data_IF_213577325756
#
_entry.id   IF_213577325756
#
_cell.length_a   1.000
_cell.length_b   1.000
_cell.length_c   1.000
_cell.angle_alpha   90.00
_cell.angle_beta   90.00
_cell.angle_gamma   90.00
#
_symmetry.space_group_name_H-M   'P 1'
#
loop_
_entity.id
_entity.type
_entity.pdbx_description
1 polymer ?
#
# COMPACT_ATOMS: atom_id res chain seq x y z
N UNK A 1 22.81 28.72 -21.56
CA UNK A 1 22.71 29.56 -22.94
C UNK A 1 21.02 30.23 -22.30
N UNK A 2 20.24 29.88 -22.06
CA UNK A 2 19.18 30.22 -21.60
C UNK A 2 18.50 31.18 -20.28
N UNK A 3 19.44 30.58 -19.17
CA UNK A 3 19.98 31.38 -18.46
C UNK A 3 20.28 31.89 -18.25
N UNK A 4 21.13 32.62 -18.71
CA UNK A 4 22.41 33.44 -19.06
C UNK A 4 21.74 35.14 -19.83
N UNK A 5 20.61 34.20 -20.46
CA UNK A 5 19.88 35.49 -21.62
C UNK A 5 18.95 36.37 -20.41
N UNK A 6 18.22 34.96 -19.43
CA UNK A 6 17.12 35.28 -18.74
C UNK A 6 17.86 36.42 -17.36
N UNK A 7 18.90 36.21 -17.01
CA UNK A 7 19.56 37.24 -16.15
C UNK A 7 20.26 38.56 -16.47
N UNK A 8 19.76 38.90 -18.22
CA UNK A 8 20.45 39.38 -19.20
C UNK A 8 19.10 41.23 -18.72
N UNK A 9 18.45 40.74 -18.36
CA UNK A 9 17.15 41.44 -18.53
C UNK A 9 17.14 42.48 -17.29
N UNK A 10 16.43 43.51 -17.25
CA UNK A 10 16.67 44.79 -17.02
C UNK A 10 16.35 44.35 -15.20
N UNK A 11 15.09 43.92 -14.86
CA UNK A 11 15.01 43.50 -13.80
C UNK A 11 14.74 41.50 -13.64
N UNK A 12 15.12 40.93 -12.72
CA UNK A 12 15.73 39.55 -12.65
C UNK A 12 15.15 38.93 -10.73
N UNK A 13 13.78 38.06 -10.89
CA UNK A 13 14.20 37.75 -9.82
C UNK A 13 14.05 36.28 -10.01
N UNK A 14 15.30 35.55 -9.07
CA UNK A 14 15.31 34.21 -9.15
C UNK A 14 14.67 33.45 -7.73
N UNK A 15 14.07 32.50 -7.82
CA UNK A 15 13.02 31.78 -7.05
C UNK A 15 13.54 29.95 -7.01
N UNK A 16 13.65 29.92 -5.71
CA UNK A 16 13.56 28.44 -5.57
C UNK A 16 12.88 28.01 -4.64
N UNK A 17 12.76 26.43 -4.25
CA UNK A 17 12.52 25.57 -3.30
C UNK A 17 13.50 25.25 -2.53
N UNK A 18 13.70 25.79 -0.97
CA UNK A 18 14.79 25.27 -0.15
C UNK A 18 13.93 23.67 -0.27
N UNK A 19 12.94 23.51 0.12
CA UNK A 19 12.77 22.09 0.35
C UNK A 19 11.56 21.61 -0.69
N UNK A 20 11.39 20.14 -0.60
CA UNK A 20 10.10 19.48 -1.04
C UNK A 20 9.25 19.13 -0.26
N UNK A 21 8.50 18.14 -0.40
CA UNK A 21 7.66 17.49 0.26
C UNK A 21 8.56 16.33 1.02
N UNK A 22 9.48 15.94 0.82
CA UNK A 22 10.23 14.50 1.36
C UNK A 22 11.99 14.96 1.84
N UNK A 23 12.93 16.16 0.91
CA UNK A 23 13.81 16.56 1.63
C UNK A 23 14.23 17.90 1.49
N UNK A 24 15.00 18.22 1.78
CA UNK A 24 16.18 19.96 0.96
C UNK A 24 16.28 19.75 0.11
N UNK A 25 16.09 20.68 -1.03
CA UNK A 25 16.30 20.62 -2.23
C UNK A 25 17.81 21.76 -2.45
N UNK A 26 18.89 20.59 -3.54
CA UNK A 26 19.94 21.55 -3.67
C UNK A 26 19.72 22.92 -4.57
N UNK A 27 20.13 24.05 -4.54
CA UNK A 27 20.08 25.10 -5.78
C UNK A 27 20.83 24.57 -6.95
N UNK A 28 20.46 25.26 -8.18
CA UNK A 28 20.80 25.24 -9.47
C UNK A 28 22.52 25.27 -9.85
N UNK A 29 22.98 24.39 -10.45
CA UNK A 29 24.32 25.18 -10.48
C UNK A 29 24.39 26.41 -11.01
N UNK A 30 24.08 26.83 -11.64
CA UNK A 30 22.82 28.36 -11.55
C UNK A 30 23.53 29.91 -10.88
N UNK A 31 22.65 29.43 -9.95
CA UNK A 31 22.27 29.77 -8.89
C UNK A 31 23.63 29.89 -7.65
N UNK A 32 24.47 28.20 -7.88
CA UNK A 32 25.28 28.02 -7.24
C UNK A 32 26.25 29.20 -7.24
N UNK A 33 27.13 29.04 -8.71
CA UNK A 33 27.66 29.58 -9.58
C UNK A 33 27.95 31.13 -8.74
N UNK A 34 26.77 32.28 -9.36
CA UNK A 34 26.44 33.13 -9.23
C UNK A 34 26.88 33.46 -8.17
N UNK A 35 26.16 32.92 -6.68
CA UNK A 35 26.29 33.58 -5.78
C UNK A 35 27.81 33.00 -4.72
N UNK A 36 28.52 32.08 -5.59
CA UNK A 36 30.09 31.84 -5.31
C UNK A 36 30.55 32.84 -6.24
N UNK A 37 30.48 33.04 -7.03
CA UNK A 37 31.52 34.72 -7.83
C UNK A 37 31.23 35.98 -7.04
N UNK A 38 30.08 36.21 -6.22
CA UNK A 38 29.95 37.30 -5.51
C UNK A 38 30.63 37.05 -4.63
N UNK A 39 30.66 35.98 -3.71
CA UNK A 39 31.03 36.11 -2.44
C UNK A 39 32.30 35.65 -2.39
N UNK A 40 33.01 35.24 -3.54
CA UNK A 40 34.61 35.59 -3.75
C UNK A 40 35.21 36.67 -4.62
N UNK A 41 34.25 37.86 -5.00
CA UNK A 41 34.51 39.32 -5.69
C UNK A 41 34.99 39.99 -3.87
N UNK A 42 35.63 40.78 -4.14
CA UNK A 42 36.10 41.68 -3.12
C UNK A 42 34.74 42.15 -2.15
N UNK A 43 34.86 43.16 -1.09
CA UNK A 43 33.59 43.48 -0.21
C UNK A 43 32.66 43.77 -0.69
N UNK A 44 32.38 44.52 -1.74
CA UNK A 44 31.70 44.75 -2.22
C UNK A 44 30.77 44.02 -3.35
N UNK A 45 31.03 42.51 -3.59
CA UNK A 45 30.47 41.21 -3.95
C UNK A 45 29.52 41.00 -3.03
N UNK A 46 30.37 40.61 -1.84
CA UNK A 46 29.76 40.22 -0.78
C UNK A 46 28.64 41.07 -0.29
N UNK A 47 28.75 42.38 -0.50
CA UNK A 47 27.95 43.45 -0.16
C UNK A 47 26.42 43.62 -1.03
N UNK A 48 26.77 43.45 -2.42
CA UNK A 48 25.99 43.03 -3.84
C UNK A 48 25.20 41.72 -3.58
N UNK A 49 25.83 40.69 -2.88
CA UNK A 49 24.92 39.39 -2.54
C UNK A 49 23.81 39.83 -1.75
N UNK A 50 24.50 40.34 -0.47
CA UNK A 50 23.45 40.63 0.39
C UNK A 50 22.33 41.39 0.19
N UNK A 51 22.78 42.65 -0.24
CA UNK A 51 21.62 43.36 -0.57
C UNK A 51 20.72 42.58 -2.15
N UNK A 52 21.00 41.77 -2.97
CA UNK A 52 20.29 40.89 -3.74
C UNK A 52 19.48 40.21 -2.80
N UNK A 53 19.51 39.32 -1.67
CA UNK A 53 19.02 38.41 -0.94
C UNK A 53 17.97 39.46 0.07
N UNK A 54 18.42 40.53 0.32
CA UNK A 54 17.26 41.53 1.19
C UNK A 54 16.53 41.85 -0.23
N UNK A 55 16.56 42.63 -1.22
CA UNK A 55 15.41 42.38 -2.01
C UNK A 55 14.59 41.31 -2.00
N UNK A 56 15.30 40.50 -2.49
CA UNK A 56 14.44 39.21 -2.94
C UNK A 56 13.63 38.64 -1.57
N UNK A 57 14.00 39.04 -0.20
CA UNK A 57 13.41 38.43 0.81
C UNK A 57 12.21 39.63 1.31
N UNK A 58 11.74 40.76 0.37
CA UNK A 58 10.84 41.70 0.58
C UNK A 58 9.69 40.66 -0.11
N UNK A 59 10.26 39.85 -0.97
CA UNK A 59 8.80 39.17 -1.82
C UNK A 59 8.27 37.89 -1.12
N UNK A 60 9.72 37.16 0.08
CA UNK A 60 9.12 36.03 1.23
C UNK A 60 8.16 36.95 2.18
N UNK A 61 8.54 38.06 2.54
CA UNK A 61 7.50 38.54 4.08
C UNK A 61 6.55 39.34 3.34
N UNK A 62 6.14 39.59 2.42
CA UNK A 62 4.52 40.00 1.71
C UNK A 62 4.29 38.27 1.20
N UNK A 63 4.41 37.16 1.09
CA UNK A 63 3.89 36.13 1.32
C UNK A 63 3.32 35.91 2.11
N UNK A 64 4.73 35.64 3.29
CA UNK A 64 4.04 35.86 4.80
C UNK A 64 2.92 36.54 5.34
N UNK A 65 2.65 37.44 5.37
CA UNK A 65 1.87 38.42 5.53
C UNK A 65 0.79 38.02 5.16
N UNK A 66 0.48 37.56 3.72
CA UNK A 66 -0.60 36.94 3.33
C UNK A 66 -0.80 35.98 3.71
N UNK A 67 -0.47 35.10 3.90
CA UNK A 67 -0.94 33.84 4.44
C UNK A 67 -1.03 33.95 5.90
N UNK A 68 -0.48 35.22 6.78
CA UNK A 68 -0.77 34.85 8.15
C UNK A 68 -2.13 35.15 8.41
N UNK A 69 -2.68 34.21 9.06
CA UNK A 69 -4.27 34.52 9.54
C UNK A 69 -4.25 35.67 10.64
N UNK A 70 -5.76 36.34 10.31
CA UNK A 70 -5.81 37.19 11.51
C UNK A 70 -6.15 36.40 12.61
N UNK A 71 -6.39 37.39 13.77
CA UNK A 71 -6.28 36.91 15.20
C UNK A 71 -7.88 36.11 15.52
N UNK A 72 -8.63 36.46 14.41
CA UNK A 72 -9.84 36.08 14.92
C UNK A 72 -10.21 34.82 13.92
N UNK A 73 -9.15 34.53 13.27
CA UNK A 73 -8.71 33.06 12.32
C UNK A 73 -8.12 32.43 12.70
N UNK A 74 -7.72 32.43 13.62
CA UNK A 74 -6.90 31.28 14.07
C UNK A 74 -7.27 30.40 14.46
N UNK A 75 -7.85 29.08 14.12
CA UNK A 75 -7.89 27.45 14.61
C UNK A 75 -7.42 26.93 15.18
N UNK A 76 -8.19 26.52 16.30
CA UNK A 76 -7.19 25.11 16.95
C UNK A 76 -6.79 24.15 16.54
N UNK A 77 -5.30 23.49 16.86
CA UNK A 77 -5.22 22.67 15.93
C UNK A 77 -6.03 21.34 16.22
N UNK A 78 -6.51 20.49 15.33
CA UNK A 78 -7.19 19.25 15.25
C UNK A 78 -6.58 18.34 16.30
N UNK A 79 -7.75 17.70 16.97
CA UNK A 79 -8.07 16.31 17.68
C UNK A 79 -7.91 15.11 16.62
N UNK A 80 -7.22 14.30 17.00
CA UNK A 80 -6.96 12.85 16.39
C UNK A 80 -8.32 12.41 16.21
N UNK A 81 -8.90 12.03 15.15
CA UNK A 81 -10.67 12.02 14.81
C UNK A 81 -10.98 10.02 15.13
N UNK A 82 -11.90 10.72 15.80
CA UNK A 82 -12.72 9.30 16.22
C UNK A 82 -14.16 9.11 15.81
N UNK A 83 -14.29 9.64 15.00
CA UNK A 83 -16.00 9.39 14.17
C UNK A 83 -16.66 8.10 14.64
N UNK A 84 -17.94 8.20 15.13
CA UNK A 84 -18.49 7.24 15.68
C UNK A 84 -20.15 7.06 14.90
N UNK A 85 -20.08 6.71 13.32
CA UNK A 85 -21.27 6.76 12.92
C UNK A 85 -22.35 6.06 13.14
N UNK A 86 -23.71 6.12 13.62
CA UNK A 86 -25.04 5.14 13.79
C UNK A 86 -24.82 3.96 13.26
N UNK A 87 -25.00 2.78 13.77
CA UNK A 87 -24.85 1.39 13.81
C UNK A 87 -25.64 1.09 12.33
N UNK A 88 -26.41 1.69 11.61
CA UNK A 88 -27.24 1.56 10.76
C UNK A 88 -26.29 1.52 9.33
N UNK A 89 -25.22 2.88 9.77
CA UNK A 89 -24.23 3.15 8.26
C UNK A 89 -23.12 2.42 8.25
N UNK A 90 -22.81 1.61 9.47
CA UNK A 90 -22.10 0.50 9.72
C UNK A 90 -21.45 -0.57 8.44
N UNK A 91 -20.35 -0.46 8.29
CA UNK A 91 -20.57 -1.71 6.95
C UNK A 91 -20.71 -3.24 7.52
N UNK A 92 -21.73 -4.01 7.24
CA UNK A 92 -22.11 -5.60 7.46
C UNK A 92 -20.91 -6.42 6.41
N UNK A 93 -20.50 -6.12 4.94
CA UNK A 93 -19.55 -6.51 4.62
C UNK A 93 -18.17 -5.80 4.17
N UNK A 94 -17.32 -6.63 4.79
CA UNK A 94 -15.91 -5.79 4.38
C UNK A 94 -14.98 -7.11 3.54
N UNK A 95 -13.88 -6.99 2.40
CA UNK A 95 -13.11 -7.41 1.80
C UNK A 95 -12.05 -8.10 3.49
N UNK A 96 -11.29 -9.37 3.06
CA UNK A 96 -10.03 -9.68 3.87
C UNK A 96 -8.98 -8.76 4.20
N UNK A 97 -8.81 -8.27 3.01
CA UNK A 97 -7.73 -6.66 3.04
C UNK A 97 -8.15 -5.60 3.57
N UNK A 98 -9.60 -5.19 3.77
CA UNK A 98 -10.29 -4.42 4.51
C UNK A 98 -10.70 -4.46 5.65
N UNK A 99 -10.30 -5.93 6.71
CA UNK A 99 -10.26 -6.33 7.59
C UNK A 99 -9.13 -5.38 8.45
N UNK A 100 -7.78 -5.63 7.32
CA UNK A 100 -6.95 -5.30 7.86
C UNK A 100 -6.65 -3.84 8.68
N UNK A 101 -7.08 -3.08 7.32
CA UNK A 101 -7.52 -1.68 7.34
C UNK A 101 -8.05 -0.93 8.49
N UNK A 102 -9.17 -1.93 9.05
CA UNK A 102 -10.02 -1.70 10.16
C UNK A 102 -9.25 -2.27 11.38
N UNK A 103 -8.43 -2.88 11.52
CA UNK A 103 -7.64 -2.92 12.51
C UNK A 103 -6.52 -2.15 12.59
N UNK A 104 -5.81 -1.31 11.22
CA UNK A 104 -4.98 -0.11 11.55
C UNK A 104 -5.17 1.14 11.70
N UNK A 105 -6.18 1.39 10.54
CA UNK A 105 -6.55 2.45 10.41
C UNK A 105 -8.22 2.57 10.14
N UNK A 106 -8.73 2.12 11.08
CA UNK A 106 -10.01 2.43 11.22
C UNK A 106 -10.71 3.76 10.51
N UNK A 107 -10.29 5.03 10.38
CA UNK A 107 -10.69 5.86 9.80
C UNK A 107 -10.68 6.17 8.46
N UNK A 108 -9.94 5.20 7.82
CA UNK A 108 -9.89 4.59 6.23
C UNK A 108 -11.19 3.75 6.12
N UNK A 109 -11.63 2.86 7.17
CA UNK A 109 -12.55 2.50 6.75
C UNK A 109 -14.16 3.38 7.03
N UNK A 110 -14.12 4.21 7.82
CA UNK A 110 -15.37 5.71 7.79
C UNK A 110 -15.05 5.97 6.85
N UNK A 111 -14.04 6.97 6.22
CA UNK A 111 -13.71 7.59 4.90
C UNK A 111 -14.02 7.14 4.07
N UNK A 112 -14.02 5.54 3.31
CA UNK A 112 -14.06 4.77 1.95
C UNK A 112 -15.33 3.99 2.13
N UNK A 113 -15.74 3.96 3.43
CA UNK A 113 -16.87 3.12 3.24
C UNK A 113 -18.22 3.76 3.34
N UNK A 114 -18.40 4.32 4.60
CA UNK A 114 -19.52 5.12 4.99
C UNK A 114 -19.62 6.55 4.81
N UNK A 115 -18.40 7.32 4.50
CA UNK A 115 -18.42 8.65 3.34
C UNK A 115 -18.69 7.97 2.10
N UNK A 116 -18.55 6.82 2.09
CA UNK A 116 -18.28 6.49 0.04
C UNK A 116 -16.78 7.15 -0.71
N UNK A 117 -16.35 8.09 0.05
CA UNK A 117 -15.02 8.49 -0.66
C UNK A 117 -14.11 7.71 -1.04
N UNK A 118 -13.69 8.23 -2.02
CA UNK A 118 -12.15 7.88 -2.97
C UNK A 118 -11.61 8.60 -3.37
N UNK A 119 -10.04 8.20 -3.53
CA UNK A 119 -8.91 8.73 -3.63
C UNK A 119 -9.19 9.74 -4.97
N UNK A 120 -8.62 10.77 -5.75
CA UNK A 120 -8.67 10.68 -6.97
C UNK A 120 -7.42 10.55 -7.74
N UNK A 121 -7.49 10.11 -8.59
CA UNK A 121 -6.74 9.76 -9.41
C UNK A 121 -6.00 10.90 -9.97
N UNK A 122 -4.45 10.72 -10.24
CA UNK A 122 -3.77 12.19 -10.66
C UNK A 122 -4.14 12.01 -12.08
N UNK A 123 -3.86 13.82 -12.31
CA UNK A 123 -4.49 14.14 -13.71
C UNK A 123 -3.32 13.12 -15.15
N UNK A 124 -2.32 12.56 -14.68
CA UNK A 124 -1.15 12.40 -15.22
C UNK A 124 -1.03 10.84 -14.81
N UNK A 125 -1.39 10.02 -15.15
CA UNK A 125 -1.03 8.61 -14.83
C UNK A 125 0.16 7.65 -14.95
N UNK A 126 0.72 7.71 -14.34
CA UNK A 126 2.01 6.74 -14.54
C UNK A 126 2.20 5.39 -13.87
N UNK A 127 3.11 4.41 -14.19
CA UNK A 127 2.81 3.00 -13.47
C UNK A 127 3.64 3.33 -12.10
N UNK A 128 2.17 2.81 -11.46
CA UNK A 128 3.00 2.92 -9.52
C UNK A 128 2.83 1.30 -9.35
N UNK A 129 3.16 1.19 -7.97
CA UNK A 129 3.09 -0.29 -7.55
C UNK A 129 1.86 -0.95 -7.28
N UNK A 130 0.58 -0.88 -7.18
CA UNK A 130 -0.29 -1.13 -7.97
C UNK A 130 -0.35 -2.06 -8.99
N UNK A 131 -0.27 -1.38 -10.76
CA UNK A 131 -0.44 -1.86 -11.25
C UNK A 131 0.76 -3.26 -11.67
N UNK A 132 2.07 -3.00 -10.55
CA UNK A 132 2.92 -3.82 -10.93
C UNK A 132 2.37 -5.33 -9.90
N UNK A 133 2.33 -5.19 -9.20
CA UNK A 133 1.04 -5.86 -8.56
C UNK A 133 0.34 -6.72 -8.97
N UNK A 134 -0.49 -5.90 -9.73
CA UNK A 134 -1.72 -6.73 -10.60
C UNK A 134 -1.24 -7.64 -12.00
N UNK A 135 -0.03 -6.73 -12.86
CA UNK A 135 0.81 -7.91 -13.45
C UNK A 135 1.67 -8.58 -13.24
N UNK A 136 1.71 -8.84 -12.25
CA UNK A 136 2.66 -9.79 -11.34
C UNK A 136 1.89 -10.77 -11.35
N UNK A 137 0.99 -10.88 -10.45
CA UNK A 137 -0.53 -11.69 -10.22
C UNK A 137 -0.88 -12.00 -11.50
N UNK A 138 -0.94 -11.39 -12.05
CA UNK A 138 -1.67 -11.75 -13.55
C UNK A 138 -0.75 -12.68 -14.28
N UNK A 139 0.86 -12.81 -14.13
CA UNK A 139 1.81 -13.24 -14.85
C UNK A 139 2.08 -14.74 -13.71
N UNK A 140 1.66 -14.74 -12.73
CA UNK A 140 1.50 -15.97 -11.67
C UNK A 140 0.31 -16.72 -12.25
N UNK A 141 -0.69 -16.19 -12.03
CA UNK A 141 -1.88 -16.65 -12.73
C UNK A 141 -1.95 -17.51 -13.44
N UNK A 142 -1.28 -17.45 -14.68
CA UNK A 142 -1.01 -17.77 -16.32
C UNK A 142 -0.26 -18.72 -16.70
N UNK A 143 0.88 -18.49 -15.01
CA UNK A 143 2.09 -19.56 -15.28
C UNK A 143 1.88 -20.95 -14.58
N UNK A 144 1.26 -20.58 -13.73
CA UNK A 144 0.72 -21.91 -12.73
C UNK A 144 -0.44 -22.63 -13.35
N UNK A 145 -1.60 -21.68 -13.78
CA UNK A 145 -2.93 -22.82 -14.77
C UNK A 145 -2.14 -23.94 -14.81
N UNK A 146 -0.99 -23.70 -16.10
CA UNK A 146 -0.02 -24.86 -17.30
C UNK A 146 0.68 -25.14 -16.20
N UNK A 147 0.53 -26.77 -15.89
CA UNK A 147 1.54 -27.46 -15.57
C UNK A 147 1.95 -28.27 -16.61
N UNK A 148 3.43 -28.69 -16.90
CA UNK A 148 4.24 -29.56 -18.02
C UNK A 148 5.33 -30.69 -17.53
N UNK A 149 5.47 -31.32 -18.35
CA UNK A 149 6.69 -32.20 -18.07
C UNK A 149 8.12 -31.36 -18.50
N UNK A 150 8.44 -30.32 -17.86
CA UNK A 150 9.10 -29.81 -18.04
C UNK A 150 10.74 -29.49 -17.57
N UNK A 151 11.95 -29.20 -17.68
CA UNK A 151 13.21 -28.87 -17.55
C UNK A 151 13.06 -27.81 -16.18
N UNK A 152 13.87 -27.40 -15.28
CA UNK A 152 13.80 -26.10 -14.22
C UNK A 152 14.27 -24.95 -15.85
N UNK A 153 15.03 -25.30 -16.25
CA UNK A 153 15.24 -24.11 -17.52
C UNK A 153 14.03 -23.70 -18.45
N UNK A 154 13.77 -24.87 -19.11
CA UNK A 154 12.52 -24.89 -20.36
C UNK A 154 11.00 -23.95 -19.41
N UNK A 155 11.57 -24.59 -17.79
CA UNK A 155 10.11 -23.53 -16.75
C UNK A 155 10.20 -22.18 -16.95
N UNK A 156 11.75 -21.87 -16.69
CA UNK A 156 12.12 -20.34 -16.87
C UNK A 156 11.95 -19.78 -17.72
N UNK A 157 11.94 -20.88 -18.86
CA UNK A 157 11.93 -19.90 -20.40
C UNK A 157 10.37 -19.36 -20.42
N UNK A 158 9.56 -20.36 -20.09
CA UNK A 158 8.15 -20.48 -20.40
C UNK A 158 7.30 -19.46 -19.15
N UNK A 159 7.57 -19.56 -18.44
CA UNK A 159 7.56 -18.14 -17.14
C UNK A 159 8.26 -16.71 -17.92
N UNK A 160 9.12 -16.89 -18.46
CA UNK A 160 9.71 -15.35 -18.67
C UNK A 160 8.71 -14.65 -20.14
N UNK A 161 8.46 -15.75 -21.05
CA UNK A 161 7.48 -15.98 -22.53
C UNK A 161 6.05 -15.60 -21.67
N UNK A 162 5.59 -15.85 -20.83
CA UNK A 162 4.07 -15.53 -19.94
C UNK A 162 4.37 -14.08 -19.66
N UNK A 163 5.42 -13.54 -19.00
CA UNK A 163 5.74 -12.29 -18.16
C UNK A 163 5.82 -11.51 -19.92
N UNK A 164 6.52 -11.69 -20.66
CA UNK A 164 6.22 -10.85 -21.68
C UNK A 164 5.31 -10.59 -22.63
N UNK A 165 3.86 -11.88 -22.73
CA UNK A 165 2.98 -11.90 -23.05
C UNK A 165 2.20 -10.52 -22.32
N UNK A 166 2.02 -11.00 -20.87
CA UNK A 166 0.94 -10.75 -19.79
C UNK A 166 1.59 -9.36 -20.12
N UNK A 167 2.57 -8.52 -19.71
CA UNK A 167 3.25 -7.34 -18.91
C UNK A 167 3.00 -6.54 -20.86
N UNK A 168 3.21 -6.88 -22.15
CA UNK A 168 2.56 -6.04 -23.01
C UNK A 168 1.01 -6.30 -23.02
N UNK A 169 0.37 -6.84 -22.64
CA UNK A 169 -1.41 -6.66 -22.68
C UNK A 169 -1.69 -5.70 -21.49
N UNK A 170 -1.56 -5.74 -21.02
CA UNK A 170 -1.65 -5.48 -19.17
C UNK A 170 -1.29 -4.24 -19.11
N UNK A 171 0.64 -3.59 -19.27
CA UNK A 171 0.65 -2.41 -18.78
C UNK A 171 0.55 -1.42 -19.68
N UNK A 172 0.61 -0.51 -19.82
CA UNK A 172 0.86 0.81 -20.62
C UNK A 172 2.16 1.23 -21.17
N UNK A 173 2.74 1.57 -20.11
CA UNK A 173 3.93 1.78 -19.80
C UNK A 173 4.89 1.07 -20.62
N UNK A 174 5.75 2.09 -21.55
CA UNK A 174 6.91 0.67 -22.18
C UNK A 174 7.73 0.71 -21.21
N UNK A 175 8.52 1.48 -19.98
CA UNK A 175 9.84 1.65 -19.47
C UNK A 175 9.20 0.57 -18.46
N UNK A 176 8.15 0.92 -17.91
CA UNK A 176 7.93 -0.03 -16.89
C UNK A 176 7.97 -1.79 -17.34
N UNK A 177 7.91 -1.81 -18.27
CA UNK A 177 7.63 -3.36 -19.13
C UNK A 177 8.92 -3.92 -18.89
N UNK A 178 9.68 -3.15 -19.48
CA UNK A 178 11.09 -3.36 -19.64
C UNK A 178 11.80 -3.50 -17.93
N UNK A 179 11.32 -2.28 -17.31
CA UNK A 179 12.00 -2.38 -15.74
C UNK A 179 11.43 -4.03 -14.98
N UNK A 180 9.85 -4.13 -14.96
CA UNK A 180 9.17 -5.01 -14.58
C UNK A 180 9.31 -6.57 -15.11
N UNK A 181 9.65 -6.79 -16.72
CA UNK A 181 9.95 -8.15 -17.22
C UNK A 181 12.01 -8.26 -17.22
N UNK A 182 12.50 -7.31 -16.62
CA UNK A 182 13.91 -7.34 -16.25
C UNK A 182 14.02 -8.24 -14.99
N UNK A 183 13.21 -7.98 -14.04
CA UNK A 183 13.11 -8.30 -12.65
C UNK A 183 12.17 -9.32 -12.45
N UNK A 184 11.46 -9.87 -13.49
CA UNK A 184 10.83 -10.88 -13.43
C UNK A 184 11.97 -11.93 -13.98
N UNK A 185 12.39 -11.87 -15.19
CA UNK A 185 14.15 -12.31 -15.93
C UNK A 185 15.29 -13.14 -14.82
N UNK A 186 15.42 -12.15 -13.65
CA UNK A 186 16.35 -12.18 -12.59
C UNK A 186 15.89 -13.40 -11.63
N UNK A 187 14.42 -13.40 -11.51
CA UNK A 187 13.87 -14.61 -10.42
C UNK A 187 13.11 -15.63 -11.12
N UNK A 188 13.35 -15.79 -12.36
CA UNK A 188 12.47 -16.98 -13.33
C UNK A 188 13.13 -18.26 -12.70
N UNK A 189 14.50 -18.36 -12.74
CA UNK A 189 14.72 -20.02 -12.63
C UNK A 189 14.79 -20.06 -10.91
N UNK A 190 15.42 -19.63 -10.02
CA UNK A 190 14.97 -19.56 -8.10
C UNK A 190 13.08 -19.82 -8.15
N UNK A 191 12.62 -19.11 -8.86
CA UNK A 191 10.69 -18.92 -8.58
C UNK A 191 10.39 -20.57 -8.98
N UNK A 192 10.75 -20.86 -10.58
CA UNK A 192 10.12 -22.34 -10.93
C UNK A 192 10.91 -23.25 -9.90
N UNK A 193 12.09 -23.24 -9.28
CA UNK A 193 12.22 -24.18 -8.78
C UNK A 193 11.70 -24.17 -7.31
N UNK A 194 11.43 -23.45 -6.55
CA UNK A 194 10.28 -22.90 -5.51
C UNK A 194 8.92 -23.56 -6.40
N UNK A 195 8.37 -23.35 -7.30
CA UNK A 195 7.32 -23.91 -7.50
C UNK A 195 7.56 -25.47 -7.75
N UNK A 196 7.99 -25.57 -8.21
CA UNK A 196 8.38 -27.15 -8.49
C UNK A 196 7.80 -28.22 -7.36
N UNK A 197 8.98 -27.65 -5.51
CA UNK A 197 8.56 -28.14 -4.87
C UNK A 197 7.18 -27.52 -3.91
N UNK A 198 6.83 -26.45 -4.32
CA UNK A 198 4.97 -26.57 -3.73
C UNK A 198 4.43 -27.26 -4.38
N UNK A 199 4.75 -27.56 -5.85
CA UNK A 199 4.21 -28.94 -6.31
C UNK A 199 4.15 -30.39 -5.95
N UNK A 200 5.22 -30.18 -5.02
CA UNK A 200 5.61 -31.93 -4.13
C UNK A 200 4.46 -31.36 -2.85
N UNK A 201 4.16 -30.62 -2.53
CA UNK A 201 3.00 -30.99 -1.40
C UNK A 201 1.31 -31.08 -1.49
N UNK A 202 1.39 -30.25 -2.74
CA UNK A 202 -0.08 -30.23 -3.36
C UNK A 202 -0.18 -29.27 -4.57
N UNK A 203 -1.50 -29.96 -5.53
CA UNK A 203 -2.07 -29.43 -6.89
C UNK A 203 -2.30 -28.16 -6.71
N UNK A 204 -2.28 -27.02 -7.44
CA UNK A 204 -2.95 -25.94 -7.82
C UNK A 204 -4.38 -26.81 -8.00
N UNK A 205 -5.76 -26.14 -7.18
CA UNK A 205 -7.17 -26.55 -7.69
C UNK A 205 -7.61 -25.12 -7.99
N UNK A 206 -7.52 -23.95 -7.79
CA UNK A 206 -7.86 -22.43 -8.09
C UNK A 206 -6.85 -21.78 -8.37
N UNK A 207 -6.84 -20.26 -8.60
CA UNK A 207 -6.04 -19.46 -8.66
C UNK A 207 -6.79 -18.07 -9.18
N UNK A 208 -6.91 -17.11 -8.14
CA UNK A 208 -7.27 -15.65 -8.45
C UNK A 208 -9.12 -16.04 -8.07
N UNK A 209 -9.50 -17.10 -7.42
CA UNK A 209 -10.51 -17.50 -6.79
C UNK A 209 -11.54 -16.22 -6.13
N UNK A 210 -12.74 -16.06 -6.54
CA UNK A 210 -13.50 -15.26 -5.35
C UNK A 210 -14.13 -15.91 -4.67
N UNK A 211 -13.61 -15.87 -3.46
CA UNK A 211 -14.59 -16.04 -2.40
C UNK A 211 -15.47 -15.11 -1.43
N UNK A 212 -16.90 -15.76 -0.98
CA UNK A 212 -17.70 -15.13 0.05
C UNK A 212 -17.98 -16.51 1.40
N UNK A 213 -18.17 -15.63 2.30
CA UNK A 213 -18.85 -16.24 3.62
C UNK A 213 -19.52 -15.41 4.54
N UNK A 214 -20.83 -15.82 5.33
CA UNK A 214 -20.94 -15.06 5.59
C UNK A 214 -21.41 -15.58 7.27
N UNK A 215 -20.82 -14.96 8.36
CA UNK A 215 -20.78 -15.29 9.69
C UNK A 215 -22.47 -14.98 10.28
N UNK A 216 -23.52 -15.83 10.34
CA UNK A 216 -24.89 -15.34 10.75
C UNK A 216 -24.62 -15.10 12.55
N UNK A 217 -24.03 -15.30 13.25
CA UNK A 217 -23.52 -15.04 14.63
C UNK A 217 -23.25 -13.45 14.80
N UNK A 218 -22.80 -12.85 13.74
CA UNK A 218 -22.65 -11.58 13.64
C UNK A 218 -22.96 -10.70 12.53
N UNK A 219 -23.92 -11.32 11.80
CA UNK A 219 -25.10 -10.62 10.50
C UNK A 219 -23.70 -9.89 10.05
N UNK A 220 -22.29 -10.54 9.35
CA UNK A 220 -21.46 -9.82 8.97
C UNK A 220 -20.55 -10.74 7.54
N UNK A 221 -20.75 -10.57 6.71
CA UNK A 221 -20.03 -10.78 5.00
C UNK A 221 -18.64 -10.53 5.25
N UNK A 222 -17.49 -11.92 5.06
CA UNK A 222 -16.39 -11.57 4.17
C UNK A 222 -16.63 -11.67 2.64
N UNK A 223 -15.63 -10.96 2.25
CA UNK A 223 -15.31 -11.30 0.65
C UNK A 223 -13.30 -11.77 0.46
N UNK A 224 -13.50 -12.35 -0.26
CA UNK A 224 -11.99 -12.47 -0.43
C UNK A 224 -11.72 -12.17 -2.38
N UNK A 225 -10.71 -12.30 -2.87
CA UNK A 225 -10.04 -12.90 -4.14
C UNK A 225 -8.55 -13.94 -3.68
N UNK A 226 -8.64 -14.82 -3.67
CA UNK A 226 -7.66 -16.12 -3.40
C UNK A 226 -6.70 -16.11 -4.33
N UNK A 227 -5.31 -15.59 -3.99
CA UNK A 227 -4.12 -15.76 -5.32
C UNK A 227 -3.76 -17.02 -5.63
N UNK A 228 -4.34 -17.90 -4.61
CA UNK A 228 -4.17 -19.56 -5.42
C UNK A 228 -4.42 -20.34 -4.12
N UNK A 229 -5.00 -21.78 -4.66
CA UNK A 229 -5.32 -22.41 -3.76
C UNK A 229 -4.97 -23.82 -3.99
N UNK A 230 -4.33 -24.65 -3.15
CA UNK A 230 -3.40 -25.97 -3.56
C UNK A 230 -4.52 -27.14 -2.85
N UNK A 231 -4.71 -28.29 -3.29
CA UNK A 231 -4.99 -29.39 -2.46
C UNK A 231 -4.15 -30.30 -2.81
N UNK A 232 -3.80 -31.24 -1.15
CA UNK A 232 -2.73 -31.98 -1.52
C UNK A 232 -3.86 -33.28 -1.53
N UNK A 233 -2.58 -34.33 -1.69
CA UNK A 233 -3.15 -35.58 -1.83
C UNK A 233 -4.01 -36.38 -0.93
N UNK A 234 -3.83 -35.48 0.30
CA UNK A 234 -4.49 -36.06 1.74
C UNK A 234 -6.07 -35.30 1.72
N UNK A 235 -6.52 -34.13 0.08
CA UNK A 235 -7.62 -33.43 0.67
C UNK A 235 -7.37 -32.02 1.49
N UNK A 236 -6.56 -32.41 1.77
CA UNK A 236 -5.85 -30.58 2.86
C UNK A 236 -5.85 -29.72 2.01
N UNK A 237 -5.83 -28.66 2.32
CA UNK A 237 -5.31 -27.27 1.33
C UNK A 237 -4.87 -26.50 2.03
N UNK A 238 -3.79 -25.75 0.96
CA UNK A 238 -3.21 -24.76 0.96
C UNK A 238 -3.17 -23.45 0.53
N UNK A 239 -3.07 -22.30 1.02
CA UNK A 239 -3.18 -20.84 0.13
C UNK A 239 -2.33 -20.29 0.88
N UNK A 240 -2.12 -19.66 -1.04
CA UNK A 240 -0.98 -18.74 -1.17
C UNK A 240 -1.26 -17.38 -1.50
N UNK A 241 -0.45 -16.82 -1.18
CA UNK A 241 -0.22 -15.05 -1.60
C UNK A 241 0.91 -14.81 -1.85
N UNK A 242 0.83 -14.03 -3.38
CA UNK A 242 1.62 -13.63 -3.83
C UNK A 242 2.44 -11.93 -3.80
N UNK A 243 3.53 -11.63 -3.18
CA UNK A 243 4.05 -10.37 -2.76
C UNK A 243 5.01 -9.88 -3.50
N UNK A 244 4.85 -8.26 -4.22
CA UNK A 244 5.77 -8.06 -5.29
C UNK A 244 7.13 -7.71 -4.69
N UNK A 245 7.12 -7.61 -3.53
CA UNK A 245 8.06 -7.44 -2.51
C UNK A 245 8.34 -8.26 -1.98
N UNK A 246 9.23 -8.14 -0.91
CA UNK A 246 9.61 -9.28 0.61
C UNK A 246 8.41 -9.59 1.32
N UNK A 247 8.25 -10.61 1.57
CA UNK A 247 6.78 -10.94 2.60
C UNK A 247 6.61 -11.05 3.86
N UNK A 248 5.45 -10.58 4.41
CA UNK A 248 5.34 -10.36 5.76
C UNK A 248 6.55 -11.42 6.56
N UNK A 249 7.01 -10.72 8.29
CA UNK A 249 7.12 -11.57 9.02
C UNK A 249 6.42 -12.63 9.36
N UNK A 250 7.00 -13.77 10.33
CA UNK A 250 5.59 -14.47 10.98
C UNK A 250 5.50 -13.44 12.09
N UNK A 251 6.27 -12.40 12.49
CA UNK A 251 5.56 -11.56 13.80
C UNK A 251 4.50 -11.01 13.70
N UNK A 252 4.32 -10.07 12.05
CA UNK A 252 3.58 -9.10 10.95
C UNK A 252 2.57 -10.20 10.94
N UNK A 253 2.36 -11.22 10.73
CA UNK A 253 1.37 -11.57 10.25
C UNK A 253 0.47 -12.05 11.78
N UNK A 254 0.73 -12.57 12.78
CA UNK A 254 0.33 -13.33 13.72
C UNK A 254 -0.31 -12.05 14.41
N UNK A 255 -0.04 -10.57 14.26
CA UNK A 255 -0.76 -9.27 15.20
C UNK A 255 -1.47 -8.73 13.94
N UNK A 256 -0.89 -8.27 12.58
CA UNK A 256 -1.99 -7.17 12.18
C UNK A 256 -2.07 -8.15 10.78
N UNK A 257 -2.05 -9.12 9.81
CA UNK A 257 -2.28 -9.47 8.76
C UNK A 257 -2.74 -10.75 8.90
N UNK A 258 -4.62 -10.71 8.42
CA UNK A 258 -5.38 -11.84 8.90
C UNK A 258 -5.50 -11.90 7.89
N UNK A 259 -5.58 -11.79 6.62
CA UNK A 259 -6.05 -11.90 5.00
C UNK A 259 -5.88 -13.26 4.84
N UNK A 260 -4.99 -14.01 5.25
CA UNK A 260 -4.44 -15.71 4.84
C UNK A 260 -5.35 -16.37 5.75
N UNK A 261 -5.41 -16.00 6.90
CA UNK A 261 -6.50 -16.87 8.25
C UNK A 261 -7.69 -16.22 7.48
N UNK A 262 -8.11 -15.48 7.66
CA UNK A 262 -9.76 -15.32 7.32
C UNK A 262 -10.13 -16.18 5.82
N UNK A 263 -9.13 -16.42 4.34
CA UNK A 263 -9.49 -16.84 3.82
C UNK A 263 -9.28 -18.33 4.15
N UNK A 264 -8.44 -18.93 4.83
CA UNK A 264 -8.47 -20.44 5.75
C UNK A 264 -9.94 -20.58 6.35
N UNK A 265 -10.76 -19.56 6.98
CA UNK A 265 -11.52 -20.07 7.71
C UNK A 265 -12.92 -19.63 6.98
N UNK A 266 -13.01 -18.86 5.72
CA UNK A 266 -13.73 -18.95 4.31
C UNK A 266 -13.56 -19.88 3.85
N UNK A 267 -12.62 -20.94 3.74
CA UNK A 267 -12.60 -22.39 2.68
C UNK A 267 -13.36 -23.24 3.19
N UNK A 268 -12.86 -23.64 5.01
CA UNK A 268 -12.88 -24.53 5.57
C UNK A 268 -14.57 -24.38 5.77
N UNK A 269 -15.40 -23.29 5.83
CA UNK A 269 -16.48 -23.07 5.79
C UNK A 269 -17.71 -22.92 4.10
N UNK A 270 -16.87 -23.57 3.20
CA UNK A 270 -17.65 -23.46 2.03
C UNK A 270 -17.55 -22.18 1.16
N UNK A 271 -17.06 -20.93 1.65
CA UNK A 271 -17.05 -19.61 0.97
C UNK A 271 -16.20 -19.41 -0.65
N UNK A 272 -15.47 -20.80 -1.24
CA UNK A 272 -14.98 -20.61 -2.29
C UNK A 272 -15.81 -21.74 -3.47
N UNK A 273 -16.59 -20.87 -4.43
CA UNK A 273 -17.37 -21.87 -4.87
C UNK A 273 -16.47 -22.71 -5.93
N UNK A 274 -17.14 -24.26 -5.95
CA UNK A 274 -16.27 -25.04 -7.10
C UNK A 274 -15.58 -25.70 -6.05
N UNK A 275 -14.29 -25.30 -4.84
CA UNK A 275 -13.97 -26.03 -3.97
C UNK A 275 -14.93 -26.56 -3.38
N UNK A 276 -14.54 -28.01 -2.92
CA UNK A 276 -14.64 -28.79 -1.33
C UNK A 276 -14.57 -28.13 -0.12
N UNK A 277 -15.32 -28.22 0.70
CA UNK A 277 -14.50 -28.04 2.18
C UNK A 277 -13.32 -29.08 2.53
N UNK A 278 -12.89 -28.45 3.55
CA UNK A 278 -11.33 -29.30 3.96
C UNK A 278 -10.77 -28.31 4.68
N UNK A 279 -9.66 -29.14 5.50
CA UNK A 279 -8.92 -28.33 6.56
C UNK A 279 -8.00 -27.51 5.74
N UNK A 280 -7.50 -26.16 5.96
CA UNK A 280 -6.31 -25.50 5.44
C UNK A 280 -5.31 -26.14 6.92
N UNK A 281 -4.42 -26.75 6.32
CA UNK A 281 -2.81 -26.79 6.93
C UNK A 281 -2.20 -26.07 7.02
N UNK A 282 -1.75 -25.31 6.05
CA UNK A 282 -0.92 -23.83 6.28
C UNK A 282 -1.36 -22.82 5.17
N UNK A 283 -1.02 -21.82 5.36
CA UNK A 283 -0.63 -20.70 4.78
C UNK A 283 0.42 -20.02 4.33
N UNK A 284 0.70 -19.61 3.03
CA UNK A 284 2.02 -19.42 2.73
C UNK A 284 2.06 -17.90 2.25
N UNK A 285 2.78 -16.97 2.14
CA UNK A 285 3.29 -15.30 1.71
C UNK A 285 4.30 -16.11 0.50
N UNK A 286 4.23 -15.35 -0.55
CA UNK A 286 5.63 -15.70 -2.16
C UNK A 286 5.84 -14.53 -2.06
N UNK A 287 7.07 -14.73 -1.94
CA UNK A 287 7.36 -13.28 -2.11
C UNK A 287 8.01 -13.22 -4.29
N UNK A 288 8.00 -11.99 -4.86
CA UNK A 288 8.28 -11.96 -6.26
C UNK A 288 9.35 -11.48 -6.16
N UNK A 289 10.11 -11.22 -4.96
CA UNK A 289 11.83 -10.65 -4.85
C UNK A 289 13.08 -10.92 -5.09
N UNK A 290 13.70 -10.34 -5.74
CA UNK A 290 15.15 -11.04 -6.27
C UNK A 290 15.41 -11.67 -5.04
N UNK A 291 15.17 -12.16 -3.73
CA UNK A 291 15.36 -13.48 -3.02
C UNK A 291 14.18 -14.56 -3.17
N UNK A 292 13.40 -14.64 -4.00
CA UNK A 292 12.30 -15.49 -3.88
C UNK A 292 11.85 -15.80 -2.49
N UNK A 293 11.64 -14.88 -1.06
CA UNK A 293 11.56 -15.77 -0.34
C UNK A 293 10.11 -15.90 0.40
N UNK A 294 10.11 -16.73 1.02
CA UNK A 294 8.63 -17.01 1.60
C UNK A 294 8.31 -17.13 3.08
N UNK A 295 7.30 -16.69 3.52
CA UNK A 295 7.21 -16.98 4.98
C UNK A 295 5.93 -17.98 5.23
N UNK A 296 5.87 -19.01 5.51
CA UNK A 296 4.76 -20.42 5.83
C UNK A 296 4.46 -20.49 7.05
N UNK A 297 3.71 -20.22 7.40
CA UNK A 297 2.40 -20.51 8.57
C UNK A 297 1.96 -21.65 8.68
N UNK A 298 2.22 -22.59 8.94
CA UNK A 298 1.31 -23.96 9.70
C UNK A 298 0.15 -23.75 10.37
N UNK A 299 -1.43 -24.48 9.97
CA UNK A 299 -2.18 -24.51 11.12
C UNK A 299 -2.30 -25.12 11.56
N UNK A 300 -2.37 -25.14 13.36
CA UNK A 300 -3.16 -26.36 13.51
C UNK A 300 -4.33 -26.60 13.96
N UNK A 301 -4.80 -27.62 14.53
CA UNK A 301 -5.99 -27.70 14.68
C UNK A 301 -6.69 -27.03 15.75
N UNK A 302 -7.56 -26.06 15.74
CA UNK A 302 -8.25 -25.33 16.34
C UNK A 302 -7.55 -24.20 16.14
N UNK A 303 -6.98 -23.80 15.24
CA UNK A 303 -6.23 -22.48 14.87
C UNK A 303 -6.90 -21.60 14.32
N UNK A 304 -8.18 -21.92 13.09
CA UNK A 304 -9.19 -21.31 12.14
C UNK A 304 -10.00 -20.82 13.38
N UNK A 305 -10.55 -21.62 14.08
CA UNK A 305 -11.85 -21.35 15.66
C UNK A 305 -10.95 -20.36 16.77
N UNK A 306 -9.88 -19.97 16.70
CA UNK A 306 -9.02 -19.20 17.42
C UNK A 306 -9.67 -18.06 16.77
N UNK A 307 -8.61 -17.75 15.28
CA UNK A 307 -8.64 -16.50 15.19
C UNK A 307 -10.18 -16.14 14.28
N UNK A 308 -11.10 -17.33 14.09
CA UNK A 308 -12.46 -16.96 14.02
C UNK A 308 -12.91 -15.57 15.09
N UNK A 309 -12.95 -16.69 16.61
CA UNK A 309 -13.37 -15.80 17.70
C UNK A 309 -13.16 -14.71 17.73
N UNK A 310 -11.55 -13.95 17.78
CA UNK A 310 -10.78 -12.83 17.42
C UNK A 310 -11.81 -12.01 16.39
N UNK A 311 -11.70 -11.98 15.44
CA UNK A 311 -12.53 -11.54 14.13
C UNK A 311 -14.09 -11.83 14.42
N UNK A 312 -14.43 -12.13 15.23
CA UNK A 312 -16.20 -12.29 15.67
C UNK A 312 -16.18 -10.86 16.64
N UNK A 313 -14.76 -11.19 17.66
CA UNK A 313 -14.93 -10.05 18.74
C UNK A 313 -14.78 -8.76 18.10
N UNK A 314 -13.88 -8.77 17.28
CA UNK A 314 -13.22 -7.46 16.17
C UNK A 314 -14.62 -6.65 15.43
N UNK A 315 -15.20 -7.69 15.40
CA UNK A 315 -16.61 -7.18 14.52
C UNK A 315 -18.04 -6.61 15.36
N UNK A 316 -17.51 -7.66 16.90
CA UNK A 316 -18.89 -6.62 17.68
C UNK A 316 -17.96 -5.75 18.39
N UNK A 317 -16.94 -5.31 18.61
CA UNK A 317 -16.28 -4.06 18.91
C UNK A 317 -17.21 -2.94 18.37
N UNK A 318 -16.92 -3.05 16.80
CA UNK A 318 -17.01 -2.08 15.87
C UNK A 318 -18.85 -1.96 15.89
N UNK A 319 -19.72 -3.24 16.44
CA UNK A 319 -21.13 -2.89 16.07
C UNK A 319 -21.46 -1.88 17.77
N UNK A 320 -20.65 -1.91 18.93
CA UNK A 320 -21.02 -1.01 20.16
C UNK A 320 -20.67 0.43 19.35
N UNK A 321 -22.24 1.18 19.86
CA UNK A 321 -22.34 2.28 19.36
C UNK A 321 -21.10 3.74 19.92
N UNK A 322 -20.44 3.04 20.58
CA UNK A 322 -19.67 4.00 21.25
C UNK A 322 -17.62 4.12 21.00
N UNK A 323 -17.90 2.75 20.20
CA UNK A 323 -16.23 2.57 19.68
C UNK A 323 -16.53 3.27 18.54
N UNK A 324 -15.20 3.92 18.16
CA UNK A 324 -15.12 4.94 17.31
C UNK A 324 -14.23 4.44 16.10
N UNK A 325 -14.05 4.91 14.74
CA UNK A 325 -13.30 4.99 13.76
C UNK A 325 -12.03 5.56 13.98
N UNK A 326 -10.91 5.19 14.51
CA UNK A 326 -10.24 6.36 15.14
C UNK A 326 -8.91 6.14 14.16
N UNK A 327 -8.22 7.62 14.08
CA UNK A 327 -7.08 7.39 12.67
C UNK A 327 -5.90 7.25 13.65
N UNK A 328 -5.55 6.07 12.30
CA UNK A 328 -3.93 5.68 12.75
C UNK A 328 -4.17 4.63 13.89
N UNK A 329 -4.83 3.91 14.55
CA UNK A 329 -4.90 3.44 15.48
C UNK A 329 -3.55 2.47 15.86
N UNK A 330 -3.04 1.93 14.93
CA UNK A 330 -1.81 1.48 14.92
C UNK A 330 -0.94 1.45 13.85
N UNK A 331 -0.09 2.32 14.20
CA UNK A 331 1.04 2.80 13.24
C UNK A 331 2.38 1.71 13.07
N UNK A 332 2.55 1.17 11.68
CA UNK A 332 3.61 0.14 11.10
C UNK A 332 4.78 0.88 10.50
N UNK A 333 4.78 1.71 9.97
CA UNK A 333 5.60 2.49 9.40
C UNK A 333 4.98 4.16 9.48
N UNK A 334 5.72 5.08 8.93
CA UNK A 334 5.87 6.13 8.86
C UNK A 334 5.81 6.89 7.26
N UNK A 335 6.26 5.78 7.12
CA UNK A 335 6.80 6.29 5.12
C UNK A 335 5.76 6.09 4.17
N UNK A 336 4.39 5.90 4.28
CA UNK A 336 3.04 5.83 3.52
C UNK A 336 2.24 6.56 3.78
N UNK A 337 1.70 7.74 3.59
CA UNK A 337 0.62 8.36 3.69
C UNK A 337 -0.94 7.34 3.72
N UNK A 338 -1.55 7.62 4.32
CA UNK A 338 -2.94 7.13 4.05
C UNK A 338 -3.75 8.03 2.84
N UNK A 339 -4.31 7.49 2.05
CA UNK A 339 -5.43 8.01 1.22
C UNK A 339 -6.13 9.09 1.83
N UNK A 340 -6.89 9.24 2.89
CA UNK A 340 -7.54 10.08 3.50
C UNK A 340 -6.90 11.03 5.19
N UNK A 341 -5.56 10.88 5.00
CA UNK A 341 -4.72 11.37 5.76
C UNK A 341 -4.66 13.04 6.19
N UNK A 342 -5.00 13.22 4.94
CA UNK A 342 -5.48 15.24 4.86
C UNK A 342 -7.28 15.20 5.42
N UNK A 343 -8.21 14.37 5.25
CA UNK A 343 -9.14 14.53 5.55
C UNK A 343 -9.19 14.04 7.06
N UNK A 344 -8.76 13.39 8.03
CA UNK A 344 -8.19 13.32 9.17
C UNK A 344 -6.87 14.26 9.69
N UNK A 345 -6.69 15.29 9.40
CA UNK A 345 -5.60 16.47 9.16
C UNK A 345 -4.13 15.72 10.10
N UNK A 346 -4.37 14.86 9.53
CA UNK A 346 -2.89 14.08 9.78
C UNK A 346 -1.43 15.04 10.12
N UNK A 347 -0.55 15.37 11.36
CA UNK A 347 0.32 15.82 11.38
C UNK A 347 0.18 16.91 12.23
N UNK A 348 -1.20 17.63 12.32
CA UNK A 348 -1.72 18.62 13.29
C UNK A 348 -2.02 18.10 14.69
N UNK A 349 -1.78 16.38 14.78
CA UNK A 349 -1.90 15.77 16.05
C UNK A 349 -1.11 14.93 16.18
N UNK A 350 -0.43 14.66 17.40
CA UNK A 350 0.09 13.12 16.99
C UNK A 350 -0.33 11.70 17.69
N UNK A 351 0.60 10.71 16.76
CA UNK A 351 -0.05 9.35 17.55
C UNK A 351 -0.50 8.58 18.73
N UNK A 352 0.48 9.31 19.41
CA UNK A 352 0.33 9.46 21.10
C UNK A 352 -0.81 10.41 21.99
N UNK A 353 -1.54 10.83 20.52
CA UNK A 353 -2.76 11.73 21.11
C UNK A 353 -4.00 10.42 21.71
N UNK A 354 -4.57 11.17 22.69
CA UNK A 354 -5.87 10.07 22.89
C UNK A 354 -6.66 10.55 21.89
N UNK A 355 -7.31 10.01 21.29
CA UNK A 355 -8.77 10.15 20.17
C UNK A 355 -9.46 10.71 21.11
N UNK A 356 -10.61 11.66 20.27
CA UNK A 356 -11.58 12.61 20.62
C UNK A 356 -12.91 11.67 20.02
N UNK A 357 -13.59 11.13 20.22
CA UNK A 357 -14.62 10.52 19.78
C UNK A 357 -15.75 11.76 19.56
N UNK A 358 -16.61 11.13 18.60
CA UNK A 358 -17.75 12.36 18.22
C UNK A 358 -18.49 11.68 17.14
N UNK A 359 -19.98 11.77 17.90
CA UNK A 359 -21.08 11.35 17.37
C UNK A 359 -21.43 12.17 15.65
N UNK A 360 -21.39 11.40 14.81
CA UNK A 360 -21.73 11.51 13.49
C UNK A 360 -23.04 11.31 12.63
N UNK A 361 -24.03 12.07 12.16
CA UNK A 361 -25.02 11.59 11.38
C UNK A 361 -24.95 11.15 10.27
#
# INVERSE_FOLDING_TARGET
>A
HDFQQAIGASSVILTRAKRNAEAETVASRWVIRLTNLLAGMSDEGAEALAQMRARGNVFIDMARVLERPSEQETVPMAHRPSPRPPYAARPRQLSVTRIETLVRDPYQIYASRILRLNKLNPLTQSADPRDRGTAFHKVMEEFVAHTRDETPSEAAARFVATAETVLEQTVLWPAARRIWLGRLKKIALPLVMREAENRKIGTPVATEVKGGYHFKDIDFSLTCEADRIDETEGGDYIIYDYKTGAPPSKKQTETLRMQLHLEAIMLENGGFKGIHTGRVFEVAYLGLDGKTSQTRLPLLPGDTQKIEARFTDLIRNYDDPAQGYTSRRIIQSVSFAGDFDHLARVGEWSDSDAPVPEDVQ
#
